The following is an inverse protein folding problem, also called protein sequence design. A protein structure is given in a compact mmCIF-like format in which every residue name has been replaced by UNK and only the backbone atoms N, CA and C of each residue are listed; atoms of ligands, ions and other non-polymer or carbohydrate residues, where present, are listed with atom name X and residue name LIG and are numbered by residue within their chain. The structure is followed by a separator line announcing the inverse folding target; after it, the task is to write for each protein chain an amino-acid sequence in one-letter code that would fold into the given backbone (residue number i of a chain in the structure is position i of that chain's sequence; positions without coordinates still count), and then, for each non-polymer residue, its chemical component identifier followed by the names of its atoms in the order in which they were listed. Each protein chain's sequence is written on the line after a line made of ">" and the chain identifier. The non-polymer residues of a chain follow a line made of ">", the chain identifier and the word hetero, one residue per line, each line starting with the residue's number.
data_IF_445698822123
#
_entry.id   IF_445698822123
#
_cell.length_a   1.000
_cell.length_b   1.000
_cell.length_c   1.000
_cell.angle_alpha   90.00
_cell.angle_beta   90.00
_cell.angle_gamma   90.00
#
_symmetry.space_group_name_H-M   'P 1'
#
loop_
_entity.id
_entity.type
_entity.pdbx_description
1 polymer ?
#
# COMPACT_ATOMS: atom_id res chain seq x y z
N UNK A 1 -44.26 -43.27 -19.84
CA UNK A 1 -44.44 -41.38 -19.35
C UNK A 1 -43.64 -41.56 -18.39
N UNK A 2 -41.70 -40.75 -19.03
CA UNK A 2 -40.94 -40.16 -17.77
C UNK A 2 -41.58 -39.00 -17.46
N UNK A 3 -42.13 -38.69 -16.60
CA UNK A 3 -42.17 -37.20 -15.83
C UNK A 3 -40.69 -36.52 -15.97
N UNK A 4 -39.86 -36.12 -16.89
CA UNK A 4 -39.02 -35.32 -16.40
C UNK A 4 -39.35 -34.09 -15.45
N UNK A 5 -39.22 -33.90 -14.20
CA UNK A 5 -39.32 -32.80 -13.35
C UNK A 5 -38.10 -32.42 -13.53
N UNK A 6 -38.04 -30.93 -14.20
CA UNK A 6 -36.95 -30.04 -14.38
C UNK A 6 -36.70 -29.12 -13.07
N UNK A 7 -35.54 -29.74 -12.02
CA UNK A 7 -35.32 -28.71 -10.98
C UNK A 7 -34.62 -27.92 -11.53
N UNK A 8 -35.31 -26.80 -11.00
CA UNK A 8 -34.71 -25.37 -11.52
C UNK A 8 -33.17 -25.40 -11.01
N UNK A 9 -32.51 -25.44 -12.25
CA UNK A 9 -30.84 -24.85 -12.03
C UNK A 9 -30.80 -23.89 -10.75
N UNK A 10 -30.43 -23.99 -9.74
CA UNK A 10 -29.82 -22.77 -8.95
C UNK A 10 -29.07 -22.15 -9.23
N UNK A 11 -29.58 -20.65 -9.91
CA UNK A 11 -28.35 -19.75 -10.62
C UNK A 11 -27.29 -19.21 -9.32
N UNK A 12 -26.53 -19.83 -9.49
CA UNK A 12 -25.60 -19.60 -8.10
C UNK A 12 -25.09 -17.98 -9.17
N UNK A 13 -26.02 -17.10 -8.30
CA UNK A 13 -25.27 -15.67 -8.45
C UNK A 13 -23.83 -15.76 -8.19
N UNK A 14 -22.68 -16.26 -8.64
CA UNK A 14 -21.30 -15.84 -8.53
C UNK A 14 -21.08 -14.43 -8.67
N UNK A 15 -21.21 -13.66 -7.30
CA UNK A 15 -20.88 -12.76 -6.86
C UNK A 15 -18.92 -12.80 -6.44
N UNK A 16 -18.71 -12.08 -7.92
CA UNK A 16 -17.69 -11.66 -7.96
C UNK A 16 -16.69 -11.89 -6.25
N UNK A 17 -15.66 -12.77 -6.51
CA UNK A 17 -15.16 -13.30 -5.71
C UNK A 17 -13.85 -12.04 -5.14
N UNK A 18 -14.04 -10.82 -4.34
CA UNK A 18 -13.22 -10.03 -4.31
C UNK A 18 -12.10 -10.55 -3.64
N UNK A 19 -10.98 -10.65 -4.65
CA UNK A 19 -10.02 -10.69 -4.08
C UNK A 19 -9.51 -9.74 -2.69
N UNK A 20 -9.22 -9.87 -1.25
CA UNK A 20 -8.78 -9.27 -0.09
C UNK A 20 -7.67 -8.25 -0.57
N UNK A 21 -7.25 -7.13 -0.33
CA UNK A 21 -6.75 -5.80 -0.02
C UNK A 21 -5.72 -6.66 0.55
N UNK A 22 -4.62 -6.01 0.78
CA UNK A 22 -3.24 -6.69 1.50
C UNK A 22 -3.41 -5.47 2.71
N UNK A 23 -3.88 -4.60 2.90
CA UNK A 23 -3.90 -3.93 4.18
C UNK A 23 -3.61 -4.73 5.36
N UNK A 24 -2.90 -3.74 6.59
CA UNK A 24 -3.04 -4.63 7.69
C UNK A 24 -2.02 -6.49 7.89
N UNK A 25 -1.30 -6.47 6.61
CA UNK A 25 -0.50 -7.56 6.26
C UNK A 25 1.06 -6.96 6.88
N UNK A 26 1.93 -7.44 7.58
CA UNK A 26 2.70 -7.04 7.73
C UNK A 26 4.04 -7.18 6.38
N UNK A 27 4.44 -6.70 5.86
CA UNK A 27 5.22 -7.06 4.55
C UNK A 27 6.22 -7.53 4.96
N UNK A 28 7.09 -7.52 6.18
CA UNK A 28 8.30 -8.05 6.09
C UNK A 28 8.06 -9.68 6.57
N UNK A 29 6.74 -10.24 7.66
CA UNK A 29 6.52 -11.47 7.70
C UNK A 29 5.63 -12.09 6.17
N UNK A 30 5.43 -11.70 5.55
CA UNK A 30 4.93 -11.86 4.01
C UNK A 30 6.05 -12.09 3.63
N UNK A 31 7.55 -11.58 3.61
CA UNK A 31 8.50 -12.05 2.32
C UNK A 31 9.40 -13.29 3.78
N UNK A 32 9.46 -14.27 3.42
CA UNK A 32 9.92 -15.04 4.77
C UNK A 32 11.26 -15.04 3.82
N UNK A 33 11.73 -14.79 2.58
CA UNK A 33 13.18 -15.07 2.05
C UNK A 33 13.85 -13.55 2.63
N UNK A 34 13.41 -12.57 2.40
CA UNK A 34 13.55 -10.94 3.03
C UNK A 34 14.69 -11.22 3.89
N UNK A 35 14.55 -12.02 5.35
CA UNK A 35 15.36 -11.90 6.99
C UNK A 35 15.84 -13.10 6.18
N UNK A 36 15.94 -14.28 5.54
CA UNK A 36 17.32 -14.80 5.34
C UNK A 36 18.40 -14.67 4.52
N UNK A 37 18.05 -13.56 3.67
CA UNK A 37 18.45 -12.79 2.48
C UNK A 37 19.69 -11.71 3.41
N UNK A 38 18.73 -11.16 4.33
CA UNK A 38 19.62 -9.75 5.08
C UNK A 38 20.42 -10.48 6.30
N UNK A 39 20.05 -11.70 7.03
CA UNK A 39 20.96 -12.92 8.37
C UNK A 39 22.30 -13.08 7.06
N UNK A 40 21.91 -13.44 5.88
CA UNK A 40 23.24 -14.02 5.22
C UNK A 40 24.10 -12.83 4.78
N UNK A 41 23.81 -11.58 4.26
CA UNK A 41 24.20 -10.73 3.66
C UNK A 41 25.13 -9.78 4.70
N UNK A 42 24.23 -9.49 5.66
CA UNK A 42 24.82 -8.81 7.04
C UNK A 42 25.18 -9.53 8.32
N UNK A 43 25.33 -10.87 8.44
CA UNK A 43 25.67 -11.71 9.44
C UNK A 43 24.51 -11.31 10.96
N UNK A 44 24.75 -12.11 11.75
CA UNK A 44 23.67 -12.70 12.59
C UNK A 44 23.72 -11.46 13.75
N UNK A 45 24.87 -11.10 13.82
CA UNK A 45 24.87 -9.81 14.72
C UNK A 45 24.15 -8.40 14.35
N UNK A 46 24.49 -7.74 12.79
CA UNK A 46 23.62 -6.73 12.52
C UNK A 46 22.08 -7.34 12.27
N UNK A 47 21.91 -8.17 11.24
CA UNK A 47 20.96 -8.75 11.71
C UNK A 47 19.99 -8.42 13.09
N UNK A 48 20.06 -9.29 13.64
CA UNK A 48 19.14 -8.93 15.05
C UNK A 48 19.10 -7.40 15.04
N UNK A 49 20.08 -6.61 15.02
CA UNK A 49 19.83 -5.41 15.30
C UNK A 49 18.73 -4.56 14.47
N UNK A 50 18.39 -4.66 13.22
CA UNK A 50 17.82 -4.44 12.54
C UNK A 50 16.47 -5.00 12.22
N UNK A 51 16.65 -6.50 12.76
CA UNK A 51 15.14 -6.77 12.32
C UNK A 51 13.79 -6.28 12.92
N UNK A 52 13.43 -6.31 14.18
CA UNK A 52 13.10 -5.30 15.37
C UNK A 52 12.37 -3.95 14.37
N UNK A 53 13.46 -3.58 14.02
CA UNK A 53 12.97 -2.01 12.74
C UNK A 53 12.38 -2.48 11.41
N UNK A 54 12.72 -3.58 10.46
CA UNK A 54 12.25 -4.02 9.65
C UNK A 54 10.72 -4.25 9.55
N UNK A 55 10.43 -5.40 11.01
CA UNK A 55 9.25 -5.82 11.65
C UNK A 55 8.23 -4.68 11.54
N UNK A 56 8.56 -3.82 12.25
CA UNK A 56 7.77 -2.33 12.77
C UNK A 56 7.75 -1.65 11.48
N UNK A 57 8.73 -1.38 10.60
CA UNK A 57 8.55 -0.93 9.08
C UNK A 57 7.59 -1.82 7.95
N UNK A 58 7.55 -3.09 8.15
CA UNK A 58 6.91 -3.39 7.43
C UNK A 58 4.94 -3.29 7.90
N UNK A 59 4.73 -3.29 9.08
CA UNK A 59 3.28 -2.83 9.32
C UNK A 59 3.16 -1.33 9.05
N UNK A 60 3.71 -0.66 9.30
CA UNK A 60 4.12 0.69 8.99
C UNK A 60 3.55 1.11 7.36
N UNK A 61 3.97 0.23 6.57
CA UNK A 61 3.66 0.16 4.96
C UNK A 61 2.63 -0.54 5.04
N UNK A 62 2.05 -1.80 5.22
CA UNK A 62 0.77 -2.09 4.94
C UNK A 62 -0.67 -1.02 5.30
N UNK A 63 -0.13 -0.13 6.20
CA UNK A 63 -1.03 0.94 7.25
C UNK A 63 -1.01 2.39 6.52
N UNK A 64 -0.39 2.94 7.88
CA UNK A 64 -0.14 4.80 7.48
C UNK A 64 0.27 4.94 6.35
N UNK A 65 1.20 3.61 5.42
CA UNK A 65 2.02 4.85 4.17
C UNK A 65 1.26 4.68 3.22
N UNK A 66 0.35 3.13 3.12
CA UNK A 66 -0.05 2.86 2.15
C UNK A 66 -1.13 3.98 1.83
N UNK A 67 -2.24 4.57 3.01
CA UNK A 67 -3.28 5.07 2.74
C UNK A 67 -2.53 6.93 2.64
N UNK A 68 -1.48 6.82 2.85
CA UNK A 68 -0.89 8.39 2.42
C UNK A 68 -0.41 8.17 1.09
N UNK A 69 0.32 7.04 0.77
CA UNK A 69 0.21 6.83 -0.41
C UNK A 69 -0.83 6.79 -1.98
N UNK A 70 -1.52 6.24 -1.11
CA UNK A 70 -3.32 6.40 -2.40
C UNK A 70 -3.84 7.78 -2.15
N UNK A 71 -3.74 8.33 -1.21
CA UNK A 71 -4.11 9.59 -0.84
C UNK A 71 -3.47 10.74 -1.94
N UNK A 72 -1.51 10.54 -1.83
CA UNK A 72 -0.89 11.51 -2.73
C UNK A 72 -0.72 11.04 -3.96
N UNK A 73 -1.27 9.74 -4.15
CA UNK A 73 -1.31 9.73 -5.75
C UNK A 73 -2.69 10.15 -6.42
N UNK A 74 -3.90 10.56 -5.59
CA UNK A 74 -4.81 11.09 -6.15
C UNK A 74 -4.82 12.44 -6.26
N UNK A 75 -3.99 13.12 -5.39
CA UNK A 75 -3.54 14.25 -4.91
C UNK A 75 -2.40 14.71 -5.44
N UNK A 76 -1.62 14.71 -7.13
CA UNK A 76 -0.13 14.89 -7.10
C UNK A 76 -0.09 16.24 -6.87
N UNK A 77 1.36 16.60 -6.85
CA UNK A 77 1.65 17.64 -6.85
C UNK A 77 1.24 18.72 -7.99
N UNK A 78 1.14 19.93 -7.58
CA UNK A 78 0.64 20.89 -8.63
C UNK A 78 1.65 22.38 -8.91
N UNK A 79 1.91 22.82 -10.00
CA UNK A 79 2.74 23.79 -9.96
C UNK A 79 1.98 24.93 -10.21
N UNK A 80 1.87 26.02 -9.18
CA UNK A 80 0.99 27.23 -9.29
C UNK A 80 2.28 28.68 -9.88
N UNK A 81 2.16 28.76 -11.24
CA UNK A 81 2.58 30.04 -11.66
C UNK A 81 2.65 31.32 -11.71
N UNK A 82 1.74 31.35 -11.06
CA UNK A 82 1.50 33.37 -10.44
C UNK A 82 0.49 33.11 -9.16
N UNK A 83 0.51 34.35 -8.95
CA UNK A 83 -0.55 34.77 -7.95
C UNK A 83 -1.71 35.29 -8.54
N UNK A 84 -3.40 35.36 -8.17
CA UNK A 84 -4.15 36.26 -8.22
C UNK A 84 -4.16 37.54 -8.72
N UNK A 85 -3.40 38.49 -8.53
CA UNK A 85 -2.80 39.26 -9.25
C UNK A 85 -1.59 39.38 -10.07
N UNK A 86 -1.95 38.71 -10.75
CA UNK A 86 -0.49 38.15 -11.92
C UNK A 86 1.20 37.90 -11.54
N UNK A 87 1.54 37.87 -10.49
CA UNK A 87 2.62 38.06 -10.04
C UNK A 87 3.28 36.76 -10.00
N UNK A 88 4.39 36.10 -10.93
CA UNK A 88 4.83 34.82 -10.92
C UNK A 88 5.64 34.39 -9.19
N UNK A 89 4.60 33.20 -9.56
CA UNK A 89 4.88 32.60 -7.90
C UNK A 89 5.78 31.46 -7.92
N UNK A 90 6.01 30.48 -8.98
CA UNK A 90 6.37 29.61 -9.29
C UNK A 90 6.46 28.25 -8.18
N UNK A 91 5.62 28.13 -7.35
CA UNK A 91 5.86 27.20 -6.45
C UNK A 91 4.88 26.12 -6.57
N UNK A 92 5.85 24.88 -6.19
CA UNK A 92 4.85 23.71 -6.06
C UNK A 92 4.07 23.68 -4.77
N UNK A 93 2.74 22.93 -5.30
CA UNK A 93 1.52 22.71 -3.55
C UNK A 93 1.42 21.35 -3.79
N UNK A 94 1.57 20.48 -2.61
CA UNK A 94 1.70 19.58 -2.27
C UNK A 94 0.18 19.00 -1.53
N UNK A 95 0.29 17.96 -1.72
CA UNK A 95 -0.96 17.52 -0.55
C UNK A 95 -0.49 17.76 0.64
N UNK A 96 -0.85 17.33 1.91
CA UNK A 96 -0.12 17.06 3.53
C UNK A 96 0.16 15.51 3.34
N UNK A 97 -0.09 14.58 2.79
CA UNK A 97 0.24 12.98 2.50
C UNK A 97 0.98 12.91 2.13
N UNK A 98 1.26 13.67 0.97
CA UNK A 98 2.53 13.59 -0.10
C UNK A 98 3.92 14.08 0.55
N UNK A 99 3.61 15.48 1.37
CA UNK A 99 4.56 15.70 2.66
C UNK A 99 4.84 14.95 3.90
N UNK A 100 3.92 14.27 3.99
CA UNK A 100 3.99 13.06 4.78
C UNK A 100 4.98 11.80 4.81
N UNK A 101 4.79 11.77 3.43
CA UNK A 101 5.86 10.31 2.53
C UNK A 101 6.97 11.40 2.55
N UNK A 102 7.28 12.40 2.25
CA UNK A 102 8.68 12.47 2.07
C UNK A 102 9.48 12.76 3.43
N UNK A 103 8.61 13.04 4.42
CA UNK A 103 9.55 13.01 5.45
C UNK A 103 10.01 11.25 6.03
N UNK A 104 9.19 10.57 5.81
CA UNK A 104 9.58 8.57 6.11
C UNK A 104 10.14 8.54 4.89
N UNK A 105 10.38 8.73 3.60
CA UNK A 105 11.74 8.35 3.17
C UNK A 105 12.86 9.08 2.53
#
# INVERSE_FOLDING_TARGET
>A
MNDIARDPLRTQSGGHQNIPDSRGINFFHVDPDLGRLLRLYLGDAPYRELEPQLKSLGQRVSDELDAWAISADHNPPQLRHRTRRGEALQTIVKHPDYVALERVA
#
